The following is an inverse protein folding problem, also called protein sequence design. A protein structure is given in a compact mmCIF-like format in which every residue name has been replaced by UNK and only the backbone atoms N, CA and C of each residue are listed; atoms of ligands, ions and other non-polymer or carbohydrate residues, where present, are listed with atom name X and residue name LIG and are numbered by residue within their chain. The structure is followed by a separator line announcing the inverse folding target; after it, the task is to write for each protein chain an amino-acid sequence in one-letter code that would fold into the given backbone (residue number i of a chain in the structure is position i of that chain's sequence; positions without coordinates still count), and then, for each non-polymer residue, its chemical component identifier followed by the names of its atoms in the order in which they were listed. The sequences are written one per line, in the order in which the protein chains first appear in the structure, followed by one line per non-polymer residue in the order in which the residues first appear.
data_IF_195287267083
#
_entry.id   IF_195287267083
#
_cell.length_a   1.000
_cell.length_b   1.000
_cell.length_c   1.000
_cell.angle_alpha   90.00
_cell.angle_beta   90.00
_cell.angle_gamma   90.00
#
_symmetry.space_group_name_H-M   'P 1'
#
loop_
_entity.id
_entity.type
_entity.pdbx_description
1 polymer ?
#
# COMPACT_ATOMS: atom_id res chain seq x y z
N UNK A 1 35.58 -10.54 -13.24
CA UNK A 1 35.97 -9.49 -13.43
C UNK A 1 34.81 -8.63 -13.58
N UNK A 2 34.67 -8.00 -12.27
CA UNK A 2 33.38 -7.21 -11.78
C UNK A 2 33.29 -5.93 -13.19
N UNK A 3 32.02 -6.45 -14.17
CA UNK A 3 31.78 -4.68 -15.06
C UNK A 3 31.24 -3.79 -14.59
N UNK A 4 32.08 -2.62 -14.57
CA UNK A 4 32.14 -1.60 -13.76
C UNK A 4 31.69 -0.77 -14.98
N UNK A 5 30.19 0.30 -14.97
CA UNK A 5 29.36 0.86 -16.12
C UNK A 5 29.27 2.30 -15.94
N UNK A 6 29.85 2.57 -16.48
CA UNK A 6 29.92 4.36 -17.10
C UNK A 6 28.73 4.63 -17.04
N UNK A 7 27.77 5.44 -16.94
CA UNK A 7 26.28 6.12 -16.86
C UNK A 7 26.61 7.32 -17.46
N UNK A 8 26.42 8.26 -18.46
CA UNK A 8 26.74 9.09 -18.71
C UNK A 8 25.45 9.67 -19.64
N UNK A 9 24.40 8.92 -20.16
CA UNK A 9 23.12 9.11 -21.18
C UNK A 9 22.40 8.60 -20.49
N UNK A 10 20.74 8.67 -20.85
CA UNK A 10 19.37 8.06 -20.70
C UNK A 10 19.48 6.70 -21.55
N UNK A 11 20.16 6.57 -22.54
CA UNK A 11 19.93 5.61 -23.69
C UNK A 11 20.97 4.46 -22.47
N UNK A 12 22.15 4.64 -22.08
CA UNK A 12 23.34 3.63 -20.84
C UNK A 12 22.12 3.13 -19.88
N UNK A 13 21.41 3.94 -19.19
CA UNK A 13 20.55 3.60 -18.07
C UNK A 13 19.79 2.73 -19.09
N UNK A 14 18.92 2.70 -20.17
CA UNK A 14 18.20 2.07 -20.48
C UNK A 14 18.55 0.76 -20.84
N UNK A 15 19.54 0.39 -20.84
CA UNK A 15 20.62 -0.81 -21.17
C UNK A 15 20.84 -1.58 -20.08
N UNK A 16 20.26 -1.32 -18.64
CA UNK A 16 20.40 -1.78 -17.22
C UNK A 16 19.16 -2.73 -17.14
N UNK A 17 19.71 -4.04 -16.90
CA UNK A 17 18.45 -5.47 -17.13
C UNK A 17 17.37 -4.42 -15.63
N UNK A 18 15.87 -4.67 -16.18
CA UNK A 18 15.05 -4.27 -15.25
C UNK A 18 15.06 -4.27 -13.60
N UNK A 19 15.46 -5.66 -13.60
CA UNK A 19 15.80 -6.03 -11.72
C UNK A 19 16.44 -5.39 -11.41
N UNK A 20 18.03 -4.73 -12.04
CA UNK A 20 19.10 -4.12 -11.03
C UNK A 20 18.84 -2.32 -11.60
N UNK A 21 17.26 -2.16 -12.19
CA UNK A 21 17.64 -0.10 -12.30
C UNK A 21 17.06 0.36 -10.90
N UNK A 22 15.94 -0.64 -9.95
CA UNK A 22 16.26 0.43 -8.55
C UNK A 22 17.41 0.12 -7.94
N UNK A 23 18.20 -0.35 -8.26
CA UNK A 23 19.36 -0.33 -7.55
C UNK A 23 20.34 0.72 -8.03
N UNK A 24 20.33 0.94 -9.11
CA UNK A 24 21.20 1.72 -10.01
C UNK A 24 20.27 3.29 -9.40
N UNK A 25 19.18 3.47 -9.41
CA UNK A 25 18.61 4.64 -9.54
C UNK A 25 19.08 4.97 -8.24
N UNK A 26 18.80 3.94 -7.14
CA UNK A 26 19.24 4.50 -5.67
C UNK A 26 20.62 4.80 -5.70
N UNK A 27 21.77 4.27 -6.00
CA UNK A 27 22.71 4.35 -6.02
C UNK A 27 22.92 5.94 -6.99
N UNK A 28 22.82 6.16 -8.05
CA UNK A 28 22.73 7.32 -8.81
C UNK A 28 22.07 8.86 -7.65
N UNK A 29 20.81 8.63 -7.24
CA UNK A 29 20.29 9.74 -6.10
C UNK A 29 21.46 9.98 -5.08
N UNK A 30 21.74 8.73 -4.76
CA UNK A 30 23.34 9.29 -3.66
C UNK A 30 24.28 9.71 -4.46
N UNK A 31 25.02 9.36 -5.75
CA UNK A 31 25.86 9.97 -5.77
C UNK A 31 25.48 11.22 -6.24
N UNK A 32 24.10 11.96 -7.08
CA UNK A 32 23.40 13.63 -7.12
C UNK A 32 23.85 13.94 -6.00
N UNK A 33 23.18 13.44 -4.68
CA UNK A 33 23.30 14.38 -3.11
C UNK A 33 24.73 14.49 -2.56
N UNK A 34 25.63 13.09 -2.74
CA UNK A 34 26.74 13.91 -2.64
C UNK A 34 27.29 14.57 -3.01
N UNK A 35 27.41 14.78 -4.70
CA UNK A 35 28.12 15.43 -5.33
C UNK A 35 28.02 16.88 -5.19
N UNK A 36 26.03 16.92 -5.05
CA UNK A 36 25.33 18.48 -4.82
C UNK A 36 26.19 19.12 -3.33
N UNK A 37 26.49 17.97 -2.15
CA UNK A 37 27.05 18.60 -1.10
C UNK A 37 28.59 18.60 -1.07
N UNK A 38 29.33 18.03 -1.70
CA UNK A 38 30.31 18.60 -2.20
C UNK A 38 30.71 19.73 -2.92
N UNK A 39 29.88 20.50 -4.06
CA UNK A 39 29.89 21.30 -4.10
C UNK A 39 29.16 22.54 -3.35
N UNK A 40 28.69 22.37 -2.39
CA UNK A 40 28.16 23.02 -1.50
C UNK A 40 28.70 23.40 -0.49
N UNK A 41 30.14 22.35 -0.24
CA UNK A 41 31.35 22.50 1.05
C UNK A 41 32.11 23.47 -0.24
N UNK A 42 32.40 23.27 -1.35
CA UNK A 42 33.41 23.81 -1.74
C UNK A 42 33.13 25.29 -2.40
N UNK A 43 31.58 26.29 -2.02
CA UNK A 43 31.27 27.15 -2.19
C UNK A 43 31.65 27.96 -1.09
N UNK A 44 31.41 27.01 -0.37
CA UNK A 44 31.15 27.82 1.40
C UNK A 44 32.85 27.65 1.99
N UNK A 45 33.86 26.77 1.45
CA UNK A 45 35.34 27.80 1.64
C UNK A 45 35.92 28.15 0.55
N UNK A 46 35.40 29.05 -0.14
CA UNK A 46 35.47 29.75 -1.48
C UNK A 46 36.64 29.29 -2.28
N UNK A 47 36.49 27.62 -2.64
CA UNK A 47 37.18 27.16 -3.12
C UNK A 47 36.62 27.20 -5.04
N UNK A 48 35.48 27.58 -4.69
CA UNK A 48 34.84 27.79 -6.28
C UNK A 48 33.85 29.07 -6.45
N UNK A 49 33.92 30.33 -7.20
CA UNK A 49 33.23 30.93 -7.41
C UNK A 49 31.54 30.85 -7.22
N UNK A 50 30.83 31.92 -6.90
CA UNK A 50 29.22 31.48 -6.52
C UNK A 50 28.48 31.20 -8.01
N UNK A 51 29.23 31.55 -8.85
CA UNK A 51 28.14 31.86 -10.18
C UNK A 51 28.55 30.48 -10.86
N UNK A 52 29.01 29.25 -10.19
CA UNK A 52 29.52 28.09 -10.88
C UNK A 52 28.63 27.09 -10.73
N UNK A 53 27.81 26.80 -11.83
CA UNK A 53 26.46 25.84 -11.77
C UNK A 53 26.78 24.72 -11.66
N UNK A 54 26.04 23.82 -10.57
CA UNK A 54 26.35 22.21 -10.15
C UNK A 54 25.91 21.50 -11.53
N UNK A 55 27.08 20.68 -12.22
CA UNK A 55 26.77 19.93 -13.23
C UNK A 55 27.27 18.39 -12.74
N UNK A 56 26.28 17.80 -13.01
CA UNK A 56 26.94 16.30 -12.71
C UNK A 56 26.89 15.49 -14.05
N UNK A 57 28.15 15.20 -14.42
CA UNK A 57 28.49 15.01 -15.83
C UNK A 57 28.43 13.13 -15.66
N UNK A 58 29.24 12.54 -14.91
CA UNK A 58 29.22 11.31 -15.09
C UNK A 58 29.18 10.21 -14.00
N UNK A 59 28.05 9.37 -13.91
CA UNK A 59 27.58 8.45 -12.72
C UNK A 59 28.58 6.89 -12.66
N UNK A 60 29.56 6.49 -12.30
CA UNK A 60 30.11 4.99 -12.18
C UNK A 60 29.12 4.29 -11.34
N UNK A 61 28.78 3.16 -11.88
CA UNK A 61 27.87 2.11 -11.45
C UNK A 61 28.79 1.16 -11.52
N UNK A 62 28.78 0.73 -10.35
CA UNK A 62 28.89 -0.94 -10.11
C UNK A 62 27.69 -1.91 -9.81
N UNK A 63 27.24 -2.48 -10.54
CA UNK A 63 26.45 -3.59 -10.35
C UNK A 63 26.71 -4.35 -9.02
N UNK A 64 26.07 -4.42 -8.09
CA UNK A 64 26.45 -5.22 -6.59
C UNK A 64 26.46 -7.07 -7.05
N UNK A 65 27.39 -7.40 -7.61
CA UNK A 65 27.33 -8.57 -8.17
C UNK A 65 26.91 -9.78 -7.09
N UNK A 66 26.07 -9.22 -5.86
CA UNK A 66 25.35 -10.15 -5.00
C UNK A 66 24.28 -10.74 -5.90
N UNK A 67 23.76 -10.44 -7.02
CA UNK A 67 22.58 -10.82 -7.95
C UNK A 67 23.20 -12.23 -9.24
N UNK A 68 24.33 -11.71 -9.63
CA UNK A 68 25.02 -12.39 -11.04
C UNK A 68 25.88 -13.81 -9.84
N UNK A 69 26.30 -13.79 -8.70
CA UNK A 69 26.72 -14.60 -7.79
C UNK A 69 25.15 -15.42 -7.27
N UNK A 70 23.95 -15.13 -7.08
CA UNK A 70 23.19 -16.05 -6.62
C UNK A 70 22.27 -16.69 -7.82
N UNK A 71 22.09 -15.99 -8.85
CA UNK A 71 21.67 -16.33 -10.16
C UNK A 71 22.76 -17.56 -10.32
N UNK A 72 24.05 -17.70 -10.66
CA UNK A 72 24.93 -18.50 -10.65
C UNK A 72 25.19 -19.86 -9.78
N UNK A 73 24.74 -18.87 -8.65
CA UNK A 73 24.94 -19.92 -7.26
C UNK A 73 23.43 -20.96 -7.40
N UNK A 74 22.40 -20.25 -7.62
CA UNK A 74 21.11 -20.71 -7.68
C UNK A 74 20.78 -21.78 -9.15
N UNK A 75 21.79 -21.65 -10.19
CA UNK A 75 22.14 -22.71 -11.14
C UNK A 75 22.82 -24.35 -10.81
N UNK A 76 23.70 -23.99 -9.89
CA UNK A 76 24.56 -25.23 -9.02
C UNK A 76 23.54 -25.78 -7.83
N UNK A 77 22.42 -25.56 -7.00
CA UNK A 77 22.09 -25.11 -6.12
C UNK A 77 20.64 -26.36 -6.34
N UNK A 78 20.79 -28.03 -5.70
CA UNK A 78 19.70 -29.21 -5.54
C UNK A 78 19.51 -29.26 -4.44
N UNK A 79 18.40 -30.34 -4.35
CA UNK A 79 17.59 -30.31 -2.74
C UNK A 79 18.74 -30.65 -1.65
N UNK A 80 19.94 -31.70 -2.53
CA UNK A 80 20.54 -32.01 -1.29
C UNK A 80 21.49 -30.98 -0.75
N UNK A 81 21.67 -29.94 -1.67
CA UNK A 81 22.70 -28.83 -1.10
C UNK A 81 22.72 -28.09 0.26
N UNK A 82 23.89 -28.44 1.35
CA UNK A 82 24.31 -28.36 2.63
C UNK A 82 23.84 -26.83 2.70
N UNK A 83 23.04 -26.12 3.80
CA UNK A 83 22.89 -24.94 4.67
C UNK A 83 24.52 -24.29 4.29
N UNK A 84 24.73 -24.87 5.21
CA UNK A 84 26.86 -24.45 4.59
C UNK A 84 26.89 -23.76 3.57
N UNK A 85 26.25 -24.11 2.61
CA UNK A 85 27.15 -23.69 0.86
C UNK A 85 25.90 -22.26 1.07
N UNK A 86 24.97 -22.00 1.29
CA UNK A 86 24.51 -20.92 1.51
C UNK A 86 24.62 -19.70 1.60
N UNK A 87 24.65 -18.74 0.77
CA UNK A 87 25.01 -16.77 1.50
C UNK A 87 24.09 -16.80 2.37
N UNK A 88 23.95 -17.03 3.67
CA UNK A 88 23.12 -16.73 4.86
C UNK A 88 24.46 -16.55 5.83
N UNK A 89 24.31 -15.46 6.53
CA UNK A 89 25.15 -15.24 8.00
C UNK A 89 25.37 -16.73 8.69
N UNK A 90 26.58 -16.64 9.27
CA UNK A 90 27.10 -17.44 10.40
C UNK A 90 25.94 -17.90 11.38
N UNK A 91 25.29 -17.07 12.02
CA UNK A 91 24.24 -16.72 13.17
C UNK A 91 22.76 -17.58 12.44
N UNK A 92 22.56 -17.38 10.84
CA UNK A 92 21.36 -18.04 10.93
C UNK A 92 21.78 -19.72 9.62
N UNK A 93 23.21 -20.11 9.74
CA UNK A 93 23.24 -21.29 9.66
C UNK A 93 23.05 -22.75 10.84
N UNK A 94 23.73 -21.11 11.62
CA UNK A 94 23.76 -22.25 13.55
C UNK A 94 22.62 -22.43 14.02
N UNK A 95 21.47 -21.23 13.45
CA UNK A 95 19.86 -21.40 13.93
C UNK A 95 19.39 -22.65 12.67
N UNK A 96 19.49 -23.07 11.41
CA UNK A 96 19.16 -23.66 10.98
C UNK A 96 19.76 -25.20 11.32
N UNK A 97 20.67 -25.73 11.93
CA UNK A 97 21.48 -26.42 12.58
C UNK A 97 20.76 -27.12 13.99
N UNK A 98 20.45 -25.98 14.32
CA UNK A 98 20.08 -26.13 15.64
C UNK A 98 18.43 -26.99 15.67
N UNK A 99 17.66 -26.39 13.90
CA UNK A 99 16.49 -26.78 13.77
C UNK A 99 16.39 -28.57 12.88
N UNK A 100 17.47 -29.03 13.04
CA UNK A 100 17.78 -30.21 11.89
C UNK A 100 18.04 -29.96 11.05
N UNK A 101 18.05 -28.95 10.18
CA UNK A 101 18.09 -28.41 8.50
C UNK A 101 19.53 -28.39 7.76
N UNK A 102 19.93 -29.34 7.63
CA UNK A 102 21.01 -29.82 7.24
C UNK A 102 21.24 -29.62 5.73
N UNK A 103 20.19 -29.36 4.71
CA UNK A 103 20.15 -29.31 3.51
C UNK A 103 19.25 -28.21 2.79
N UNK A 104 18.93 -28.25 1.39
CA UNK A 104 17.43 -26.97 0.85
C UNK A 104 16.31 -27.86 0.99
N UNK A 105 16.45 -29.68 1.27
CA UNK A 105 15.64 -30.11 0.62
C UNK A 105 14.79 -30.47 2.52
N UNK A 106 15.75 -30.57 3.56
CA UNK A 106 14.96 -29.91 4.98
C UNK A 106 14.43 -28.72 5.56
N UNK A 107 15.30 -28.11 4.55
CA UNK A 107 14.38 -26.30 4.70
C UNK A 107 12.85 -26.37 4.15
N UNK A 108 12.98 -27.37 2.87
CA UNK A 108 11.16 -27.23 2.44
C UNK A 108 10.47 -28.02 3.43
N UNK A 109 11.04 -28.88 4.30
CA UNK A 109 10.01 -29.52 5.66
C UNK A 109 9.87 -28.16 6.73
N UNK A 110 10.21 -27.00 6.67
CA UNK A 110 10.21 -26.62 7.66
C UNK A 110 9.00 -25.01 7.35
N UNK A 111 8.06 -25.20 8.46
CA UNK A 111 7.24 -23.81 8.00
C UNK A 111 8.16 -22.01 8.08
N UNK A 112 7.38 -21.20 7.32
CA UNK A 112 8.17 -20.24 7.76
C UNK A 112 8.19 -19.49 9.18
N UNK A 113 7.16 -19.94 9.93
CA UNK A 113 6.60 -19.38 11.53
C UNK A 113 7.92 -19.77 12.26
N UNK A 114 8.26 -21.66 11.78
CA UNK A 114 8.99 -21.84 12.49
C UNK A 114 10.70 -21.07 12.83
N UNK A 115 10.96 -21.00 11.38
CA UNK A 115 11.85 -20.12 11.57
C UNK A 115 12.03 -19.19 11.92
N UNK A 116 10.79 -18.01 11.81
CA UNK A 116 10.95 -16.42 12.37
C UNK A 116 10.80 -17.13 13.97
N UNK A 117 10.39 -18.01 14.75
CA UNK A 117 10.54 -18.27 16.10
C UNK A 117 12.02 -18.72 16.80
N UNK A 118 13.38 -18.80 16.13
CA UNK A 118 14.49 -18.24 15.75
C UNK A 118 15.24 -16.98 16.11
N UNK A 119 16.06 -17.00 17.18
CA UNK A 119 16.92 -15.55 17.21
C UNK A 119 18.20 -15.72 16.09
N UNK A 120 17.56 -14.85 15.12
CA UNK A 120 18.77 -14.13 14.44
C UNK A 120 17.86 -14.69 13.28
N UNK A 121 17.01 -14.83 12.81
CA UNK A 121 16.10 -14.99 11.57
C UNK A 121 15.40 -13.78 10.87
N UNK A 122 15.74 -13.19 10.57
CA UNK A 122 14.58 -12.31 10.06
C UNK A 122 13.67 -12.54 9.40
N UNK A 123 12.72 -11.52 8.84
CA UNK A 123 12.09 -11.77 7.82
C UNK A 123 12.22 -11.34 6.53
N UNK A 124 13.71 -10.72 6.27
CA UNK A 124 14.49 -10.98 5.09
C UNK A 124 15.11 -12.04 4.68
N UNK A 125 15.83 -12.34 5.89
CA UNK A 125 16.56 -13.93 5.55
C UNK A 125 15.44 -14.81 5.27
N UNK A 126 14.65 -15.11 5.56
CA UNK A 126 13.50 -16.05 5.28
C UNK A 126 12.84 -16.01 3.47
N UNK A 127 12.98 -14.44 3.39
CA UNK A 127 12.52 -14.20 2.00
C UNK A 127 13.46 -14.51 0.98
N UNK A 128 14.42 -14.18 1.36
CA UNK A 128 15.80 -14.89 0.63
C UNK A 128 15.73 -16.73 0.66
N UNK A 129 15.87 -17.23 1.82
CA UNK A 129 15.64 -18.38 2.22
C UNK A 129 14.52 -19.06 1.12
N UNK A 130 13.37 -18.78 1.02
CA UNK A 130 12.67 -18.86 -0.04
C UNK A 130 12.37 -18.69 -1.15
N UNK A 131 13.20 -17.89 -2.12
CA UNK A 131 13.63 -17.48 -3.01
C UNK A 131 14.53 -18.30 -3.40
N UNK A 132 15.33 -18.58 -3.05
CA UNK A 132 16.64 -20.26 -2.85
C UNK A 132 15.76 -21.66 -3.28
N UNK A 133 14.77 -21.32 -2.40
CA UNK A 133 14.15 -22.56 -2.60
C UNK A 133 13.13 -22.36 -4.35
N UNK A 134 12.33 -21.89 -4.03
CA UNK A 134 11.53 -21.86 -5.68
C UNK A 134 12.12 -21.73 -7.35
N UNK A 135 13.87 -21.09 -6.50
CA UNK A 135 14.99 -21.41 -7.53
C UNK A 135 15.20 -23.32 -8.29
N UNK A 136 14.77 -23.96 -7.16
CA UNK A 136 14.84 -24.95 -7.22
C UNK A 136 13.57 -26.06 -7.32
N UNK A 137 12.49 -25.46 -7.58
CA UNK A 137 11.12 -25.81 -7.56
C UNK A 137 10.81 -26.33 -5.79
N UNK A 138 11.08 -25.96 -5.07
CA UNK A 138 10.89 -26.17 -3.46
C UNK A 138 10.17 -24.82 -3.04
N UNK A 139 9.22 -25.35 -1.87
CA UNK A 139 8.62 -24.01 -0.96
C UNK A 139 9.12 -24.59 0.08
N UNK A 140 8.68 -23.64 1.83
CA UNK A 140 8.76 -24.17 2.92
C UNK A 140 7.50 -24.24 3.26
N UNK A 141 7.51 -25.10 3.75
CA UNK A 141 6.09 -26.20 4.62
C UNK A 141 4.83 -24.83 4.83
N UNK A 142 3.85 -25.06 4.46
CA UNK A 142 2.52 -24.40 4.90
C UNK A 142 2.49 -24.57 6.40
N UNK A 143 1.83 -23.10 7.03
CA UNK A 143 1.98 -22.60 7.77
C UNK A 143 0.74 -23.92 8.94
N UNK A 144 1.13 -25.01 9.80
CA UNK A 144 0.51 -25.71 10.61
C UNK A 144 -0.98 -25.19 11.09
N UNK A 145 -0.84 -23.90 11.44
CA UNK A 145 -2.17 -22.78 11.93
C UNK A 145 -2.63 -22.20 10.88
N UNK A 146 -3.98 -22.74 10.80
CA UNK A 146 -4.90 -22.36 9.79
C UNK A 146 -5.31 -20.69 9.83
N UNK A 147 -5.13 -19.92 11.18
CA UNK A 147 -4.83 -18.51 11.42
C UNK A 147 -4.17 -17.89 10.85
N UNK A 148 -2.50 -18.94 10.71
CA UNK A 148 -0.75 -19.00 10.35
C UNK A 148 -0.91 -18.52 8.30
N UNK A 149 -1.49 -19.58 8.18
CA UNK A 149 -2.16 -20.11 6.50
C UNK A 149 -2.82 -18.61 6.01
N UNK A 150 -3.81 -18.10 7.06
CA UNK A 150 -4.97 -17.09 6.14
C UNK A 150 -3.84 -15.91 6.39
N UNK A 151 -2.86 -15.88 7.15
CA UNK A 151 -2.13 -14.24 7.00
C UNK A 151 -0.65 -14.56 6.02
N UNK A 152 -0.02 -15.93 5.46
CA UNK A 152 0.83 -16.28 4.68
C UNK A 152 0.20 -16.08 3.19
N UNK A 153 -1.13 -16.33 3.12
CA UNK A 153 -1.88 -16.47 1.86
C UNK A 153 -1.80 -14.94 1.35
N UNK A 154 -2.76 -14.11 2.30
CA UNK A 154 -2.69 -12.46 2.42
C UNK A 154 -1.44 -11.98 2.11
N UNK A 155 -0.26 -12.37 3.07
CA UNK A 155 0.98 -11.51 2.16
C UNK A 155 1.32 -12.08 1.14
N UNK A 156 1.38 -13.46 0.21
CA UNK A 156 1.59 -13.94 -1.19
C UNK A 156 0.97 -13.22 -1.88
N UNK A 157 -0.19 -12.97 -1.77
CA UNK A 157 -1.14 -11.56 -3.07
C UNK A 157 -0.45 -10.69 -2.66
N UNK A 158 0.31 -9.69 -1.76
CA UNK A 158 0.70 -8.37 -1.55
C UNK A 158 1.60 -8.50 -2.18
N UNK A 159 2.06 -9.53 -2.11
CA UNK A 159 3.64 -9.87 -2.72
C UNK A 159 3.58 -9.42 -4.66
N UNK A 160 2.52 -10.00 -4.78
CA UNK A 160 2.17 -9.78 -6.42
C UNK A 160 2.26 -8.48 -7.01
N UNK A 161 3.33 -8.06 -8.21
CA UNK A 161 2.62 -6.94 -8.51
C UNK A 161 0.83 -6.77 -8.43
N UNK A 162 0.82 -4.98 -8.74
CA UNK A 162 -0.43 -5.11 -8.90
C UNK A 162 -1.54 -5.09 -9.78
N UNK A 163 -1.09 -5.53 -11.23
CA UNK A 163 -1.82 -6.16 -12.31
C UNK A 163 -2.14 -7.19 -12.11
N UNK A 164 -1.47 -7.98 -11.67
CA UNK A 164 -1.12 -9.34 -11.15
C UNK A 164 -2.26 -9.65 -9.85
N UNK A 165 -2.14 -8.94 -8.93
CA UNK A 165 -3.05 -9.03 -7.68
C UNK A 165 -4.65 -8.65 -7.98
N UNK A 166 -4.64 -7.86 -8.76
CA UNK A 166 -6.12 -7.72 -9.48
C UNK A 166 -6.35 -8.26 -10.12
N UNK A 167 -5.91 -9.24 -10.90
CA UNK A 167 -6.27 -10.43 -11.79
C UNK A 167 -6.55 -11.26 -10.85
N UNK A 168 -5.69 -12.04 -9.68
CA UNK A 168 -6.39 -12.83 -8.59
C UNK A 168 -7.48 -12.18 -7.67
N UNK A 169 -7.99 -11.15 -7.86
CA UNK A 169 -8.79 -10.61 -7.46
C UNK A 169 -10.55 -10.95 -7.86
N UNK A 170 -10.40 -10.89 -9.06
CA UNK A 170 -11.41 -10.76 -10.28
C UNK A 170 -11.90 -11.94 -10.11
N UNK A 171 -13.62 -12.18 -9.78
CA UNK A 171 -13.84 -13.61 -9.59
C UNK A 171 -13.89 -13.95 -8.49
N UNK A 172 -13.39 -13.06 -7.23
CA UNK A 172 -13.47 -14.17 -5.83
C UNK A 172 -15.66 -13.87 -5.50
N UNK A 173 -16.09 -15.14 -5.11
CA UNK A 173 -17.11 -15.47 -4.88
C UNK A 173 -17.00 -15.13 -3.40
N UNK A 174 -18.65 -15.04 -2.81
CA UNK A 174 -18.78 -15.13 -1.73
C UNK A 174 -18.34 -16.12 -0.74
N UNK A 175 -17.75 -16.89 -1.07
CA UNK A 175 -17.68 -17.93 -0.20
C UNK A 175 -16.29 -18.54 -0.19
N UNK A 176 -15.19 -17.60 -0.99
CA UNK A 176 -13.55 -17.24 -0.55
C UNK A 176 -13.45 -16.93 0.96
N UNK A 177 -12.67 -17.53 1.38
CA UNK A 177 -12.22 -16.28 2.85
C UNK A 177 -11.47 -15.28 2.80
N UNK A 178 -11.45 -14.18 3.59
CA UNK A 178 -11.30 -13.01 3.19
C UNK A 178 -9.50 -13.05 3.25
N UNK A 179 -8.99 -14.12 3.81
CA UNK A 179 -7.16 -14.09 3.22
C UNK A 179 -6.98 -13.87 1.70
N UNK A 180 -7.86 -14.44 0.79
CA UNK A 180 -7.95 -14.27 -0.71
C UNK A 180 -8.00 -12.84 -0.70
N UNK A 181 -8.54 -11.52 -0.36
CA UNK A 181 -8.43 -10.17 -0.42
C UNK A 181 -6.76 -9.43 0.04
N UNK A 182 -5.71 -10.68 0.57
CA UNK A 182 -4.59 -9.54 0.31
C UNK A 182 -4.53 -8.58 1.24
N UNK A 183 -5.70 -8.43 2.49
CA UNK A 183 -5.61 -7.41 3.78
C UNK A 183 -4.18 -7.14 3.93
N UNK A 184 -3.61 -6.04 4.93
CA UNK A 184 -2.46 -5.71 5.37
C UNK A 184 -2.78 -6.69 7.12
N UNK A 185 -1.61 -7.19 7.28
CA UNK A 185 -1.87 -8.12 8.71
C UNK A 185 -2.62 -7.30 10.18
N UNK A 186 -2.94 -6.38 10.03
CA UNK A 186 -3.83 -5.69 11.05
C UNK A 186 -4.79 -5.39 10.60
N UNK A 187 -5.38 -5.04 9.14
CA UNK A 187 -6.66 -5.09 8.85
C UNK A 187 -7.10 -6.92 8.45
N UNK A 188 -6.29 -7.63 8.28
CA UNK A 188 -7.04 -8.79 8.42
C UNK A 188 -7.19 -9.52 9.61
N UNK A 189 -6.38 -9.36 10.67
CA UNK A 189 -6.29 -9.55 12.15
C UNK A 189 -7.70 -9.28 12.17
N UNK A 190 -7.72 -7.91 12.47
CA UNK A 190 -9.37 -6.89 12.65
C UNK A 190 -10.47 -7.52 12.21
N UNK A 191 -10.57 -7.94 10.88
CA UNK A 191 -11.28 -8.88 10.43
C UNK A 191 -11.92 -10.36 11.39
N UNK A 192 -10.71 -10.78 11.22
CA UNK A 192 -10.84 -11.80 12.08
C UNK A 192 -11.62 -11.77 13.12
N UNK A 193 -11.04 -10.75 13.72
CA UNK A 193 -11.42 -10.89 15.36
C UNK A 193 -12.44 -10.17 15.24
N UNK A 194 -13.45 -9.64 14.19
CA UNK A 194 -14.40 -8.86 14.51
C UNK A 194 -15.58 -9.91 13.61
N UNK A 195 -14.89 -11.45 13.41
CA UNK A 195 -15.50 -12.74 13.33
C UNK A 195 -15.97 -12.75 11.79
N UNK A 196 -15.31 -11.85 11.00
CA UNK A 196 -15.19 -12.33 9.36
C UNK A 196 -14.59 -12.98 8.83
N UNK A 197 -14.99 -14.29 8.02
CA UNK A 197 -14.32 -15.44 7.74
C UNK A 197 -13.92 -15.53 5.95
N UNK A 198 -15.44 -14.74 5.61
CA UNK A 198 -15.85 -14.81 4.27
C UNK A 198 -16.05 -13.58 3.45
N UNK A 199 -15.43 -13.55 2.50
CA UNK A 199 -15.66 -12.44 1.88
C UNK A 199 -17.83 -12.08 1.46
N UNK A 200 -18.37 -12.90 1.39
CA UNK A 200 -19.54 -12.80 1.51
C UNK A 200 -20.11 -12.13 2.88
N UNK A 201 -19.64 -12.08 4.30
CA UNK A 201 -19.66 -11.33 5.47
C UNK A 201 -19.34 -10.03 5.05
N UNK A 202 -18.65 -9.47 4.56
CA UNK A 202 -17.96 -8.55 4.43
C UNK A 202 -18.61 -7.80 3.37
N UNK A 203 -19.25 -8.13 2.66
CA UNK A 203 -20.04 -7.55 1.66
C UNK A 203 -21.90 -7.51 2.32
N UNK A 204 -22.01 -8.25 2.88
CA UNK A 204 -23.22 -8.47 3.50
C UNK A 204 -23.24 -7.38 4.46
N UNK A 205 -22.08 -6.65 5.23
CA UNK A 205 -21.96 -5.78 6.28
C UNK A 205 -22.33 -4.45 5.41
N UNK A 206 -23.16 -3.83 5.76
CA UNK A 206 -23.09 -2.40 5.70
C UNK A 206 -22.10 -1.15 5.77
N UNK A 207 -21.90 -0.46 5.63
CA UNK A 207 -20.64 0.21 5.39
C UNK A 207 -21.06 1.27 6.57
N UNK A 208 -21.81 1.45 7.52
CA UNK A 208 -21.82 2.26 8.46
C UNK A 208 -21.11 1.37 9.92
N UNK A 209 -21.60 -0.21 9.34
CA UNK A 209 -21.14 -1.16 10.50
C UNK A 209 -19.63 -1.02 10.48
N UNK A 210 -18.97 -1.40 8.96
CA UNK A 210 -17.52 -1.19 8.97
C UNK A 210 -17.01 -0.01 9.35
N UNK A 211 -18.06 1.07 9.63
CA UNK A 211 -17.24 2.39 10.36
C UNK A 211 -17.37 2.63 11.57
N UNK A 212 -17.78 1.52 12.42
CA UNK A 212 -17.78 1.16 13.56
C UNK A 212 -16.43 0.77 14.14
N UNK A 213 -16.44 -0.90 13.40
CA UNK A 213 -14.87 -1.39 13.92
C UNK A 213 -14.10 -1.62 13.06
N UNK A 214 -13.76 -1.12 11.99
CA UNK A 214 -12.35 -0.46 11.47
C UNK A 214 -12.22 0.71 11.39
N UNK A 215 -11.05 1.30 11.66
CA UNK A 215 -10.47 2.70 11.10
C UNK A 215 -9.98 3.20 9.75
N UNK A 216 -10.06 4.25 9.14
CA UNK A 216 -10.52 5.00 7.79
C UNK A 216 -9.48 4.43 6.58
N UNK A 217 -7.81 3.99 7.67
CA UNK A 217 -7.05 3.19 6.56
C UNK A 217 -7.79 2.15 6.10
N UNK A 218 -7.93 1.27 6.97
CA UNK A 218 -8.22 -0.12 7.29
C UNK A 218 -9.61 -0.44 6.48
N UNK A 219 -10.89 0.70 6.39
CA UNK A 219 -11.89 0.42 5.43
C UNK A 219 -11.44 1.22 3.94
N UNK A 220 -10.75 1.57 3.87
CA UNK A 220 -10.10 2.13 2.76
C UNK A 220 -9.39 0.88 2.00
N UNK A 221 -8.75 -0.09 2.56
CA UNK A 221 -8.04 -1.09 1.99
C UNK A 221 -8.86 -2.53 1.82
N UNK A 222 -10.23 -2.23 2.78
CA UNK A 222 -11.35 -3.42 2.44
C UNK A 222 -12.12 -2.86 0.99
N UNK A 223 -12.59 -1.28 1.24
CA UNK A 223 -13.39 -1.16 -0.20
C UNK A 223 -12.59 -1.18 -1.19
N UNK A 224 -11.05 -0.84 -0.82
CA UNK A 224 -10.60 -0.86 -2.58
C UNK A 224 -10.01 -2.18 -3.06
N UNK A 225 -10.20 -3.56 -2.42
CA UNK A 225 -9.99 -4.59 -2.59
C UNK A 225 -11.47 -5.13 -2.89
N UNK A 226 -12.23 -4.93 -2.44
CA UNK A 226 -13.73 -5.46 -2.57
C UNK A 226 -14.18 -4.85 -4.23
N UNK A 227 -13.92 -3.39 -4.29
CA UNK A 227 -13.81 -3.25 -6.00
C UNK A 227 -13.39 -3.83 -6.87
N UNK A 228 -12.00 -4.13 -6.86
CA UNK A 228 -10.97 -4.92 -7.42
C UNK A 228 -11.31 -6.39 -7.41
N UNK A 229 -12.23 -6.93 -7.21
CA UNK A 229 -13.38 -8.25 -7.18
C UNK A 229 -14.22 -8.16 -8.02
N UNK A 230 -14.87 -7.20 -8.29
CA UNK A 230 -16.32 -6.48 -9.52
C UNK A 230 -16.85 -6.90 -8.63
N UNK A 231 -17.88 -6.93 -7.48
CA UNK A 231 -18.68 -6.90 -6.57
C UNK A 231 -18.50 -6.04 -5.31
N UNK A 232 -18.95 -4.86 -5.02
CA UNK A 232 -18.15 -4.59 -3.74
C UNK A 232 -19.00 -4.91 -2.78
N UNK A 233 -20.27 -4.30 -2.28
CA UNK A 233 -21.40 -4.67 -1.60
C UNK A 233 -22.42 -5.00 -2.01
N UNK A 234 -23.32 -5.91 -1.08
CA UNK A 234 -24.97 -6.31 -1.42
C UNK A 234 -25.80 -5.09 -1.34
N UNK A 235 -25.51 -3.81 -0.53
CA UNK A 235 -25.26 -2.38 -0.96
C UNK A 235 -24.98 -1.71 -1.56
N UNK A 236 -24.66 -0.90 -2.87
CA UNK A 236 -24.04 -0.03 -3.26
C UNK A 236 -23.72 0.97 -2.63
N UNK A 237 -22.44 1.21 -2.26
CA UNK A 237 -21.76 1.95 -1.12
C UNK A 237 -22.30 3.46 -2.11
N UNK A 238 -22.83 4.68 -1.31
CA UNK A 238 -23.07 6.00 -1.93
C UNK A 238 -21.73 6.78 -2.26
N UNK A 239 -21.82 7.55 -3.58
CA UNK A 239 -20.86 8.22 -4.16
C UNK A 239 -20.05 8.90 -2.32
N UNK A 240 -20.72 9.34 -1.89
CA UNK A 240 -20.41 10.15 -0.52
C UNK A 240 -19.86 9.32 0.25
N UNK A 241 -20.40 7.98 0.61
CA UNK A 241 -19.41 7.14 1.27
C UNK A 241 -17.92 6.33 0.63
N UNK A 242 -17.89 6.38 -0.53
CA UNK A 242 -16.80 6.38 -1.67
C UNK A 242 -15.65 7.57 -1.19
N UNK A 243 -16.21 8.66 -1.08
CA UNK A 243 -15.58 9.98 -0.97
C UNK A 243 -14.96 9.88 0.77
N UNK A 244 -16.03 9.92 1.81
CA UNK A 244 -15.18 9.45 3.33
C UNK A 244 -14.48 8.60 3.49
N UNK A 245 -14.34 7.88 2.62
CA UNK A 245 -13.10 6.60 2.33
C UNK A 245 -11.77 7.32 1.46
N UNK A 246 -12.17 7.75 1.05
CA UNK A 246 -10.94 8.30 -0.01
C UNK A 246 -10.72 7.97 -1.31
N UNK A 247 -12.12 7.04 -1.36
CA UNK A 247 -11.89 6.16 -3.13
C UNK A 247 -12.20 7.14 -4.06
N UNK A 248 -12.80 7.58 -4.07
CA UNK A 248 -13.39 9.16 -5.26
C UNK A 248 -13.21 10.52 -4.55
N UNK A 249 -12.57 11.14 -5.09
CA UNK A 249 -11.91 12.59 -5.16
C UNK A 249 -13.20 13.35 -5.19
N UNK A 250 -13.17 14.63 -4.50
CA UNK A 250 -14.92 15.48 -4.32
C UNK A 250 -15.30 16.09 -5.94
N UNK A 251 -15.00 16.13 -6.68
CA UNK A 251 -14.24 16.65 -8.37
C UNK A 251 -15.33 15.50 -9.25
N UNK A 252 -15.33 13.99 -8.75
CA UNK A 252 -15.99 13.41 -9.40
C UNK A 252 -17.65 12.58 -8.59
N UNK A 253 -17.87 14.27 -7.43
CA UNK A 253 -19.36 13.88 -7.06
C UNK A 253 -20.43 14.56 -7.65
N UNK A 254 -20.79 14.09 -7.90
CA UNK A 254 -22.62 15.42 -8.34
C UNK A 254 -23.31 15.67 -7.42
N UNK A 255 -23.66 16.86 -7.00
CA UNK A 255 -24.12 17.78 -6.45
C UNK A 255 -25.34 16.73 -6.11
N UNK A 256 -26.41 16.60 -5.16
CA UNK A 256 -27.62 15.98 -5.07
C UNK A 256 -29.02 17.09 -5.48
N UNK A 257 -29.75 16.80 -6.48
CA UNK A 257 -31.16 17.58 -6.66
C UNK A 257 -31.99 17.03 -5.83
N UNK A 258 -32.21 16.11 -4.81
CA UNK A 258 -33.36 15.68 -4.43
C UNK A 258 -33.16 16.34 -3.15
N UNK A 259 -34.47 17.02 -3.09
CA UNK A 259 -34.75 17.63 -1.47
C UNK A 259 -34.72 16.92 -0.53
N UNK A 260 -34.95 15.71 -0.44
CA UNK A 260 -35.02 14.81 0.91
C UNK A 260 -33.67 14.07 1.14
N UNK A 261 -32.78 14.95 0.19
CA UNK A 261 -31.11 14.20 0.49
C UNK A 261 -31.30 14.24 1.79
N UNK A 262 -30.64 13.44 2.41
CA UNK A 262 -29.79 13.78 3.68
C UNK A 262 -28.98 14.57 4.00
N UNK A 263 -28.37 15.53 5.10
CA UNK A 263 -27.70 16.50 5.64
C UNK A 263 -26.18 15.55 5.42
N UNK A 264 -26.31 15.17 5.82
CA UNK A 264 -25.21 13.61 6.21
C UNK A 264 -24.42 13.57 4.74
N UNK A 265 -25.17 13.65 3.46
CA UNK A 265 -24.42 13.16 1.98
C UNK A 265 -24.29 14.32 1.40
N UNK A 266 -24.45 15.51 2.04
CA UNK A 266 -24.18 16.91 1.26
C UNK A 266 -22.65 17.16 1.91
N UNK A 267 -22.22 16.57 3.14
CA UNK A 267 -20.74 16.71 3.89
C UNK A 267 -19.64 17.15 2.67
N UNK A 268 -19.77 16.55 1.97
CA UNK A 268 -18.22 17.04 0.60
C UNK A 268 -18.40 18.24 0.26
N UNK A 269 -19.58 19.01 0.23
CA UNK A 269 -20.17 20.46 -0.49
C UNK A 269 -19.73 21.36 1.06
N UNK A 270 -20.58 21.33 1.83
CA UNK A 270 -21.16 21.91 2.75
C UNK A 270 -19.70 21.82 4.02
N UNK A 271 -18.34 21.16 4.23
CA UNK A 271 -17.10 21.15 4.35
C UNK A 271 -17.21 21.58 5.95
N UNK A 272 -16.63 22.89 6.09
CA UNK A 272 -16.74 22.86 7.64
C UNK A 272 -18.30 23.64 8.21
N UNK A 273 -19.10 23.70 7.51
CA UNK A 273 -20.46 23.99 7.55
C UNK A 273 -21.58 23.22 8.63
N UNK A 274 -21.14 21.46 7.87
CA UNK A 274 -21.58 21.10 8.24
C UNK A 274 -22.04 20.44 9.57
N UNK A 275 -20.99 20.47 10.84
CA UNK A 275 -21.43 20.09 11.77
C UNK A 275 -22.11 21.55 12.90
N UNK A 276 -22.03 22.71 12.11
CA UNK A 276 -22.36 23.61 12.78
C UNK A 276 -24.06 23.81 12.06
N UNK A 277 -24.42 23.12 11.17
CA UNK A 277 -26.20 23.13 10.20
C UNK A 277 -26.64 21.43 10.90
N UNK A 278 -25.88 20.78 11.07
CA UNK A 278 -26.55 19.51 11.57
C UNK A 278 -26.92 19.46 13.25
N UNK A 279 -26.19 20.90 13.91
CA UNK A 279 -26.49 21.49 15.30
C UNK A 279 -27.90 22.18 15.63
N UNK A 280 -27.86 22.58 14.75
CA UNK A 280 -29.06 23.96 14.27
C UNK A 280 -30.75 23.10 13.76
N UNK A 281 -30.45 21.49 13.74
CA UNK A 281 -31.48 20.36 13.39
C UNK A 281 -31.70 20.40 12.26
N UNK A 282 -30.84 20.73 11.17
CA UNK A 282 -31.33 20.92 9.80
C UNK A 282 -30.75 18.99 9.20
N UNK A 283 -31.77 18.58 8.60
CA UNK A 283 -31.99 17.04 8.21
C UNK A 283 -31.67 16.99 7.17
N UNK A 284 -31.61 17.75 5.65
CA UNK A 284 -32.08 17.21 4.17
C UNK A 284 -31.81 18.70 3.64
N UNK A 285 -31.36 18.43 2.39
CA UNK A 285 -31.35 19.45 1.60
C UNK A 285 -32.39 20.30 1.16
N UNK A 286 -33.80 20.26 1.37
CA UNK A 286 -34.76 20.73 1.79
C UNK A 286 -34.53 21.77 2.22
N UNK A 287 -34.55 22.20 3.95
CA UNK A 287 -33.79 22.37 4.94
C UNK A 287 -32.89 23.43 4.95
N UNK A 288 -31.89 22.90 3.90
CA UNK A 288 -30.97 24.16 3.60
C UNK A 288 -30.75 25.17 2.57
N UNK A 289 -31.90 24.67 1.24
CA UNK A 289 -32.69 25.48 -0.05
C UNK A 289 -33.32 26.26 1.12
N UNK A 290 -34.28 25.68 1.89
CA UNK A 290 -35.29 26.86 2.45
C UNK A 290 -34.57 27.92 3.17
N UNK A 291 -33.56 27.83 4.46
CA UNK A 291 -32.48 28.46 4.82
C UNK A 291 -31.64 29.52 3.99
N UNK A 292 -31.73 29.26 2.91
CA UNK A 292 -30.85 30.00 1.72
C UNK A 292 -30.77 32.12 1.53
N UNK A 293 -31.06 32.50 2.68
CA UNK A 293 -30.99 33.72 3.18
C UNK A 293 -29.28 33.98 4.04
N UNK A 294 -28.67 34.70 3.34
CA UNK A 294 -27.33 35.17 3.88
C UNK A 294 -27.21 35.18 5.41
N UNK A 295 -28.03 36.00 5.36
CA UNK A 295 -28.30 36.70 7.02
C UNK A 295 -28.71 35.39 8.13
N UNK A 296 -29.83 34.67 7.66
CA UNK A 296 -30.04 33.39 8.76
C UNK A 296 -29.07 32.34 8.99
N UNK A 297 -27.96 32.08 7.68
CA UNK A 297 -27.08 31.60 7.80
C UNK A 297 -25.98 31.55 8.48
N UNK A 298 -25.71 33.26 8.32
CA UNK A 298 -24.19 33.78 9.22
C UNK A 298 -24.99 34.02 10.60
N UNK A 299 -26.10 33.91 10.73
CA UNK A 299 -26.35 33.61 12.26
C UNK A 299 -26.27 32.69 12.77
N UNK A 300 -25.85 31.18 12.12
CA UNK A 300 -25.45 30.18 13.44
C UNK A 300 -23.98 30.34 13.31
N UNK A 301 -24.38 29.75 14.66
CA UNK A 301 -23.49 29.91 15.85
C UNK A 301 -21.82 28.68 15.05
N UNK A 302 -21.08 29.24 14.17
CA UNK A 302 -19.84 28.27 14.24
C UNK A 302 -19.66 28.67 12.13
N UNK A 303 -21.00 29.20 11.94
CA UNK A 303 -20.40 29.47 10.25
C UNK A 303 -20.05 30.70 10.41
N UNK A 304 -19.05 31.13 9.39
CA UNK A 304 -18.37 33.04 9.46
C UNK A 304 -19.22 33.23 8.09
N UNK A 305 -19.40 34.82 8.15
CA UNK A 305 -19.80 35.34 6.57
C UNK A 305 -18.95 35.06 5.61
N UNK A 306 -17.68 34.64 5.64
CA UNK A 306 -16.96 33.89 3.84
C UNK A 306 -17.67 32.27 3.78
N UNK A 307 -17.93 31.38 4.72
CA UNK A 307 -18.60 30.33 4.52
C UNK A 307 -20.34 30.40 4.44
N UNK A 308 -20.63 30.99 4.92
CA UNK A 308 -22.30 31.79 4.47
C UNK A 308 -22.46 31.61 2.69
N UNK A 309 -21.78 32.89 2.77
CA UNK A 309 -21.28 33.30 0.97
C UNK A 309 -21.27 32.59 0.04
N UNK A 310 -20.15 31.20 0.45
CA UNK A 310 -20.09 30.06 -0.19
C UNK A 310 -21.20 29.12 -0.09
N UNK A 311 -21.87 29.09 0.64
CA UNK A 311 -22.94 28.40 0.94
C UNK A 311 -24.23 28.85 0.11
N UNK A 312 -24.32 30.14 -0.10
CA UNK A 312 -25.18 30.74 -0.64
C UNK A 312 -25.03 30.57 -2.03
N UNK A 313 -23.90 30.93 -2.14
CA UNK A 313 -23.35 30.76 -4.03
C UNK A 313 -23.86 29.28 -4.84
N UNK A 314 -23.07 28.10 -3.54
CA UNK A 314 -23.52 27.04 -3.67
C UNK A 314 -24.88 26.87 -4.60
N UNK A 315 -25.75 26.93 -3.06
CA UNK A 315 -27.25 26.89 -3.69
C UNK A 315 -27.65 27.41 -4.24
N UNK A 316 -27.40 28.61 -5.03
CA UNK A 316 -27.84 29.56 -5.91
C UNK A 316 -27.61 28.81 -7.45
N UNK A 317 -25.95 28.52 -7.30
CA UNK A 317 -25.70 27.44 -8.37
C UNK A 317 -26.56 26.49 -8.78
N UNK A 318 -27.16 25.50 -8.27
CA UNK A 318 -27.54 24.68 -8.20
C UNK A 318 -29.32 24.53 -7.86
N UNK A 319 -29.80 25.98 -8.00
CA UNK A 319 -31.57 26.45 -8.10
C UNK A 319 -32.14 26.38 -9.15
N UNK A 320 -30.93 26.78 -10.11
CA UNK A 320 -31.22 27.14 -11.74
C UNK A 320 -31.05 26.01 -12.45
N UNK A 321 -31.14 24.79 -12.24
CA UNK A 321 -31.14 23.86 -13.00
C UNK A 321 -32.58 22.84 -12.74
#
# INVERSE_FOLDING_TARGET
MEKVQTIRTIAELASIPEGDLPSCLAALHRGIVEARRQHAVALCEGLIASEVAFEFSTFIWRPTGKREAFSALAAKLGPETPVGELPVRPSVRFVLHQKNVFCLEDLSAISENELLRGDGVGVKTVGRLRELLQSIGLDLLPNPDQRGREFDESRALRRLPDEARASSLKGLSDTNSISHLGLRGGTLRRALRAGFRIIGELRATSPRVLATRFGRSERREIYARLLETGIAFSETPSPTELWKNGLVARDELQFPDEPETPLADLQPWLGAAFKPLQKRGMKDLGALLAAADRNELASISGIGKSTADKLVELIETHRTV
#
